data_IF_913989829677
#
_entry.id   IF_913989829677
#
_cell.length_a   1.000
_cell.length_b   1.000
_cell.length_c   1.000
_cell.angle_alpha   90.00
_cell.angle_beta   90.00
_cell.angle_gamma   90.00
#
_symmetry.space_group_name_H-M   'P 1'
#
loop_
_entity.id
_entity.type
_entity.pdbx_description
1 polymer ?
#
# COMPACT_ATOMS: atom_id res chain seq x y z
N UNK A 1 -35.85 33.28 -30.58
CA UNK A 1 -35.77 32.42 -31.23
C UNK A 1 -34.09 32.65 -30.73
N UNK A 2 -33.79 32.40 -29.79
CA UNK A 2 -32.05 32.26 -29.75
C UNK A 2 -31.34 31.26 -29.94
N UNK A 3 -30.77 30.99 -31.14
CA UNK A 3 -30.27 30.40 -31.58
C UNK A 3 -28.66 30.54 -30.23
N UNK A 4 -28.44 29.99 -29.11
CA UNK A 4 -27.32 29.34 -28.28
C UNK A 4 -26.81 28.04 -28.16
N UNK A 5 -25.69 28.15 -29.15
CA UNK A 5 -25.42 26.46 -29.27
C UNK A 5 -25.01 25.92 -28.21
N UNK A 6 -25.46 25.14 -27.63
CA UNK A 6 -25.00 23.74 -26.68
C UNK A 6 -23.22 23.91 -26.71
N UNK A 7 -22.83 23.94 -27.80
CA UNK A 7 -21.13 23.95 -28.42
C UNK A 7 -20.31 24.73 -27.40
N UNK A 8 -20.95 26.08 -26.51
CA UNK A 8 -20.43 26.92 -25.78
C UNK A 8 -19.75 26.42 -24.21
N UNK A 9 -21.14 25.45 -24.02
CA UNK A 9 -20.63 24.52 -22.65
C UNK A 9 -19.67 23.58 -22.52
N UNK A 10 -20.11 23.16 -23.66
CA UNK A 10 -18.94 21.92 -24.18
C UNK A 10 -17.54 22.38 -24.67
N UNK A 11 -17.11 23.64 -24.54
CA UNK A 11 -16.08 24.27 -25.31
C UNK A 11 -15.40 24.98 -23.55
N UNK A 12 -16.35 25.56 -22.71
CA UNK A 12 -16.02 26.41 -21.39
C UNK A 12 -15.23 24.60 -20.47
N UNK A 13 -16.32 23.48 -20.60
CA UNK A 13 -15.68 22.34 -19.80
C UNK A 13 -14.52 21.89 -20.39
N UNK A 14 -14.35 22.17 -21.87
CA UNK A 14 -12.81 21.49 -22.57
C UNK A 14 -11.42 22.62 -22.40
N UNK A 15 -12.11 24.14 -21.73
CA UNK A 15 -11.17 25.35 -22.07
C UNK A 15 -10.54 25.74 -20.22
N UNK A 16 -11.39 24.74 -19.50
CA UNK A 16 -11.28 24.55 -17.94
C UNK A 16 -10.85 23.07 -17.69
N UNK A 17 -9.36 22.77 -18.12
CA UNK A 17 -8.83 21.31 -18.08
C UNK A 17 -9.18 21.25 -16.48
N UNK A 18 -9.84 20.23 -16.22
CA UNK A 18 -10.28 20.32 -14.78
C UNK A 18 -8.87 20.16 -13.87
N UNK A 19 -9.03 21.30 -13.07
CA UNK A 19 -8.00 21.03 -11.90
C UNK A 19 -7.57 19.64 -11.28
N UNK A 20 -6.27 19.37 -11.68
CA UNK A 20 -6.43 18.05 -11.40
C UNK A 20 -5.55 17.94 -9.64
N UNK A 21 -5.68 17.31 -9.09
CA UNK A 21 -5.46 16.79 -7.75
C UNK A 21 -4.14 15.64 -7.69
N UNK A 22 -3.38 15.57 -6.83
CA UNK A 22 -2.23 14.55 -6.88
C UNK A 22 -2.02 14.17 -5.05
N UNK A 23 -1.74 12.75 -5.31
CA UNK A 23 -1.38 12.53 -3.81
C UNK A 23 -0.15 11.36 -3.72
N UNK A 24 0.49 11.27 -2.62
CA UNK A 24 2.00 10.30 -2.81
C UNK A 24 1.53 9.56 -1.60
N UNK A 25 1.89 7.98 -1.75
CA UNK A 25 1.64 7.02 -0.77
C UNK A 25 2.98 6.43 -0.93
N UNK A 26 3.98 6.40 -0.08
CA UNK A 26 4.96 5.20 0.32
C UNK A 26 4.74 3.81 0.92
N UNK A 27 4.75 3.05 0.56
CA UNK A 27 4.61 1.59 0.97
C UNK A 27 5.82 0.84 1.28
N UNK A 28 6.45 1.07 2.46
CA UNK A 28 6.86 0.64 2.76
C UNK A 28 7.04 -0.69 3.67
N UNK A 29 7.33 -1.72 2.87
CA UNK A 29 7.33 -3.46 2.43
C UNK A 29 8.46 -3.44 3.70
N UNK A 30 8.62 -5.05 3.88
CA UNK A 30 9.69 -5.52 4.88
C UNK A 30 10.96 -5.96 3.72
N UNK A 31 10.44 -5.70 2.18
CA UNK A 31 11.83 -6.14 0.90
C UNK A 31 12.09 -5.23 0.60
N UNK A 32 11.42 -4.30 0.05
CA UNK A 32 11.71 -3.20 -0.51
C UNK A 32 10.33 -1.83 0.12
N UNK A 33 10.86 -0.50 -0.57
CA UNK A 33 9.84 0.61 -0.33
C UNK A 33 9.45 1.23 -2.10
N UNK A 34 8.34 1.51 -2.19
CA UNK A 34 7.25 1.41 -3.21
C UNK A 34 6.81 3.07 -2.82
N UNK A 35 7.11 3.67 -3.55
CA UNK A 35 6.33 4.90 -4.05
C UNK A 35 5.26 5.28 -5.16
N UNK A 36 4.62 5.70 -4.54
CA UNK A 36 2.95 5.56 -5.84
C UNK A 36 2.41 7.08 -5.71
N UNK A 37 2.52 7.65 -7.11
CA UNK A 37 1.75 9.23 -7.21
C UNK A 37 0.55 8.53 -7.88
N UNK A 38 -0.39 9.33 -7.36
CA UNK A 38 -1.83 9.02 -7.71
C UNK A 38 -2.52 10.31 -8.18
N UNK A 39 -3.47 10.17 -9.42
CA UNK A 39 -4.11 11.48 -10.03
C UNK A 39 -5.29 11.56 -10.01
N UNK A 40 -6.05 12.22 -9.47
CA UNK A 40 -7.67 12.49 -9.49
C UNK A 40 -8.26 13.58 -10.08
N UNK A 41 -9.13 13.98 -10.62
CA UNK A 41 -9.90 15.73 -11.07
C UNK A 41 -10.37 15.71 -9.59
N UNK A 42 -10.95 17.18 -9.45
CA UNK A 42 -11.06 18.06 -8.17
C UNK A 42 -12.28 17.39 -7.68
N UNK A 43 -12.94 17.31 -8.21
CA UNK A 43 -14.66 16.66 -8.38
C UNK A 43 -14.43 15.31 -7.81
N UNK A 44 -15.64 15.25 -7.11
CA UNK A 44 -15.87 13.70 -6.66
C UNK A 44 -17.12 13.13 -6.96
N UNK A 45 -17.10 12.17 -6.98
CA UNK A 45 -17.81 10.91 -7.39
C UNK A 45 -18.85 10.35 -6.40
N UNK A 46 -20.35 10.69 -5.82
CA UNK A 46 -20.61 9.94 -4.81
C UNK A 46 -19.72 10.39 -3.30
N UNK A 47 -19.45 11.27 -2.95
CA UNK A 47 -18.56 11.54 -1.89
C UNK A 47 -16.99 11.32 -2.24
N UNK A 48 -16.82 10.28 -3.33
CA UNK A 48 -15.37 9.25 -3.22
C UNK A 48 -14.87 9.79 -4.83
N UNK A 49 -13.66 10.11 -5.00
CA UNK A 49 -13.12 10.65 -5.84
C UNK A 49 -12.49 9.61 -6.70
N UNK A 50 -12.28 9.33 -8.50
CA UNK A 50 -11.67 8.52 -9.09
C UNK A 50 -10.61 8.53 -9.20
N UNK A 51 -9.62 7.84 -8.77
CA UNK A 51 -7.90 7.87 -8.98
C UNK A 51 -7.47 7.05 -9.95
N UNK A 52 -6.28 7.67 -10.57
CA UNK A 52 -5.54 6.91 -11.42
C UNK A 52 -4.11 6.64 -10.99
N UNK A 53 -3.43 5.92 -10.73
CA UNK A 53 -1.62 5.60 -10.61
C UNK A 53 -1.13 6.22 -11.88
N UNK A 54 -0.57 7.57 -11.41
CA UNK A 54 0.15 8.30 -12.42
C UNK A 54 1.83 7.33 -12.77
N UNK A 55 2.49 6.78 -11.23
CA UNK A 55 3.74 6.92 -11.59
C UNK A 55 3.77 5.86 -10.62
N UNK A 56 4.85 4.91 -10.26
CA UNK A 56 5.38 4.02 -9.41
C UNK A 56 7.33 4.39 -9.37
N UNK A 57 7.66 4.58 -8.32
CA UNK A 57 9.35 4.24 -8.25
C UNK A 57 9.84 2.96 -7.17
N UNK A 58 10.25 2.08 -7.38
CA UNK A 58 11.18 1.08 -6.15
C UNK A 58 12.22 1.91 -5.40
N UNK A 59 12.06 2.21 -4.46
CA UNK A 59 13.28 2.43 -4.09
C UNK A 59 14.42 1.31 -4.02
N UNK A 60 15.67 1.92 -4.15
CA UNK A 60 16.99 1.37 -4.12
C UNK A 60 16.96 0.96 -2.71
N UNK A 61 17.12 -0.44 -2.58
CA UNK A 61 18.03 -1.20 -1.25
C UNK A 61 16.51 -2.23 -0.45
N UNK A 62 16.75 -2.58 0.40
CA UNK A 62 15.89 -3.04 1.17
C UNK A 62 15.13 -1.91 2.08
N UNK A 63 13.83 -2.96 2.72
CA UNK A 63 12.75 -2.36 3.18
C UNK A 63 13.63 -1.59 4.44
N UNK A 64 12.46 -0.24 4.78
CA UNK A 64 13.13 0.78 5.84
C UNK A 64 13.75 0.14 7.23
N UNK A 65 13.23 -0.81 7.59
CA UNK A 65 13.40 -1.75 8.94
C UNK A 65 14.68 -2.13 9.01
N UNK A 66 15.56 -1.73 7.78
CA UNK A 66 17.02 -2.58 7.74
C UNK A 66 17.91 -1.44 7.95
N UNK A 67 17.18 -0.25 8.38
CA UNK A 67 17.93 0.80 8.68
C UNK A 67 17.87 1.46 9.98
N UNK A 68 17.29 0.59 10.71
CA UNK A 68 16.92 0.62 12.54
C UNK A 68 19.20 1.19 12.81
N UNK A 69 19.88 0.79 12.83
CA UNK A 69 21.35 1.66 13.07
C UNK A 69 21.79 2.64 11.81
N UNK A 70 21.17 2.82 10.83
CA UNK A 70 21.63 3.78 10.31
C UNK A 70 20.30 4.42 9.63
N UNK A 71 20.04 5.12 10.43
CA UNK A 71 19.05 5.81 10.51
C UNK A 71 19.05 7.50 9.57
N UNK A 72 20.77 7.78 9.95
CA UNK A 72 21.09 8.44 8.68
C UNK A 72 21.17 8.85 7.27
N UNK A 73 21.00 7.23 6.99
CA UNK A 73 21.06 6.96 5.49
C UNK A 73 19.78 7.14 4.65
N UNK A 74 18.61 7.19 5.66
CA UNK A 74 17.38 7.33 4.76
C UNK A 74 17.27 8.76 4.30
N UNK A 75 17.82 9.53 4.05
CA UNK A 75 17.41 11.21 3.24
C UNK A 75 18.17 10.25 1.93
N UNK A 76 19.33 9.84 2.24
CA UNK A 76 19.59 9.25 0.91
C UNK A 76 18.94 8.64 0.15
N UNK A 77 18.22 7.40 0.74
CA UNK A 77 17.26 6.00 0.47
C UNK A 77 16.32 6.40 -0.44
N UNK A 78 15.77 7.97 0.38
CA UNK A 78 14.32 7.94 -0.64
C UNK A 78 14.33 9.40 -1.34
N UNK A 79 16.03 9.48 -1.84
CA UNK A 79 16.07 10.58 -2.61
C UNK A 79 16.26 10.59 -3.72
N UNK A 80 15.92 9.46 -4.59
CA UNK A 80 15.79 9.38 -6.06
C UNK A 80 14.18 9.32 -6.55
N UNK A 81 13.37 8.64 -5.69
CA UNK A 81 12.11 8.46 -5.80
C UNK A 81 11.53 9.99 -5.30
N UNK A 82 11.95 10.42 -4.44
CA UNK A 82 11.30 12.10 -3.82
C UNK A 82 11.26 13.13 -4.94
N UNK A 83 12.85 12.78 -5.14
CA UNK A 83 13.20 13.87 -6.55
C UNK A 83 12.55 13.86 -7.92
N UNK A 84 12.29 12.37 -8.62
CA UNK A 84 11.46 12.09 -9.26
C UNK A 84 10.10 12.47 -9.22
N UNK A 85 9.12 12.67 -8.19
CA UNK A 85 7.76 13.20 -7.88
C UNK A 85 7.84 14.89 -7.62
N UNK A 86 8.68 15.36 -7.24
CA UNK A 86 9.25 16.86 -7.50
C UNK A 86 9.45 17.37 -8.85
N UNK A 87 9.70 16.34 -9.87
CA UNK A 87 10.14 16.82 -11.28
C UNK A 87 8.38 16.37 -11.87
N UNK A 88 7.89 15.23 -11.29
CA UNK A 88 6.63 14.96 -12.02
C UNK A 88 5.34 15.75 -11.76
N UNK A 89 5.02 16.40 -10.74
CA UNK A 89 4.18 16.70 -9.94
C UNK A 89 4.37 19.10 -10.33
N UNK A 90 3.00 19.71 -10.78
CA UNK A 90 3.59 20.72 -11.01
C UNK A 90 3.79 20.98 -10.04
N UNK A 91 5.02 22.33 -9.84
CA UNK A 91 5.05 22.93 -8.51
C UNK A 91 4.18 23.75 -7.94
N UNK A 92 2.98 24.40 -8.90
CA UNK A 92 1.85 25.25 -8.20
C UNK A 92 0.94 23.98 -7.55
N UNK A 93 1.13 23.27 -7.38
CA UNK A 93 0.39 21.79 -6.76
C UNK A 93 1.62 21.23 -5.59
N UNK A 94 2.51 21.51 -4.99
CA UNK A 94 3.24 20.37 -4.62
C UNK A 94 2.69 20.74 -3.08
N UNK A 95 2.61 22.21 -2.59
CA UNK A 95 2.01 22.29 -1.36
C UNK A 95 0.49 21.91 -0.84
N UNK A 96 -0.26 21.11 -1.84
CA UNK A 96 -1.54 20.74 -1.73
C UNK A 96 -1.48 19.16 -2.19
N UNK A 97 -0.30 18.65 -2.36
CA UNK A 97 -0.57 17.43 -2.16
C UNK A 97 0.24 16.43 -1.50
N UNK A 98 -0.96 15.80 -0.43
CA UNK A 98 -0.20 15.19 0.96
C UNK A 98 0.48 14.05 0.07
N UNK A 99 1.66 13.64 1.32
CA UNK A 99 2.57 12.47 1.17
C UNK A 99 2.41 11.59 2.44
N UNK A 100 1.99 10.40 2.27
CA UNK A 100 2.20 9.52 3.25
C UNK A 100 3.28 8.35 3.14
N UNK A 101 3.71 7.66 4.42
CA UNK A 101 4.47 6.20 3.86
C UNK A 101 3.45 5.92 5.64
N UNK A 102 3.20 4.45 4.85
CA UNK A 102 2.80 3.05 5.61
C UNK A 102 3.56 2.15 5.07
N UNK A 103 4.31 2.03 6.82
CA UNK A 103 4.86 1.11 6.83
C UNK A 103 4.14 -0.36 7.56
N UNK A 104 4.57 -1.61 6.46
CA UNK A 104 4.15 -3.06 6.93
C UNK A 104 4.76 -3.90 8.22
N UNK A 105 4.21 -5.08 7.52
CA UNK A 105 5.07 -6.31 8.23
C UNK A 105 6.38 -6.08 8.96
N UNK A 106 7.68 -6.05 7.93
CA UNK A 106 8.79 -5.52 8.33
C UNK A 106 8.93 -4.75 9.30
N UNK A 107 8.58 -3.39 9.62
CA UNK A 107 8.26 -2.58 10.68
C UNK A 107 7.75 -3.18 11.73
N UNK A 108 6.51 -3.88 11.79
CA UNK A 108 5.79 -4.44 12.68
C UNK A 108 6.73 -5.28 13.18
N UNK A 109 7.62 -6.24 12.61
CA UNK A 109 8.80 -6.99 13.58
C UNK A 109 9.73 -6.23 13.68
N UNK A 110 10.29 -5.41 13.29
CA UNK A 110 11.16 -4.51 14.00
C UNK A 110 10.41 -3.68 15.47
N UNK A 111 9.15 -3.17 15.63
CA UNK A 111 8.85 -2.89 16.65
C UNK A 111 8.26 -4.01 17.65
N UNK A 112 8.20 -5.16 17.45
CA UNK A 112 8.61 -6.44 18.51
C UNK A 112 10.05 -6.68 18.83
N UNK A 113 10.84 -6.55 17.96
CA UNK A 113 12.33 -6.64 18.51
C UNK A 113 12.75 -5.24 19.24
N UNK A 114 12.32 -4.40 18.52
CA UNK A 114 12.69 -2.93 19.85
C UNK A 114 12.02 -1.67 19.06
N UNK A 115 11.13 -1.57 19.80
CA UNK A 115 10.15 -0.40 19.86
C UNK A 115 10.60 1.10 19.24
N UNK A 116 11.94 1.24 20.28
CA UNK A 116 13.02 2.41 20.23
C UNK A 116 13.57 2.75 18.97
N UNK A 117 13.87 1.49 18.10
CA UNK A 117 14.67 1.10 16.67
C UNK A 117 13.56 1.91 16.02
N UNK A 118 12.31 1.25 16.11
CA UNK A 118 11.13 0.88 14.98
C UNK A 118 10.78 2.68 15.21
N UNK A 119 10.47 3.40 16.00
CA UNK A 119 10.31 4.74 16.43
C UNK A 119 11.84 5.94 16.15
N UNK A 120 12.82 5.61 16.13
CA UNK A 120 13.53 6.16 15.99
C UNK A 120 13.87 5.88 13.93
N UNK A 121 13.88 5.04 13.48
CA UNK A 121 13.42 4.54 11.75
C UNK A 121 12.33 5.33 11.24
N UNK A 122 10.97 5.69 11.96
CA UNK A 122 9.90 6.27 11.47
C UNK A 122 10.65 7.63 11.92
N UNK A 123 10.96 8.24 12.58
CA UNK A 123 11.41 9.76 13.01
C UNK A 123 12.38 10.01 12.00
N UNK A 124 13.07 9.45 11.48
CA UNK A 124 13.72 9.54 10.32
C UNK A 124 13.66 9.46 9.07
N UNK A 125 12.39 8.73 9.06
CA UNK A 125 11.41 9.27 7.62
C UNK A 125 10.82 10.16 7.27
N UNK A 126 10.33 10.66 8.92
CA UNK A 126 9.35 11.54 8.81
C UNK A 126 10.35 13.06 8.68
N UNK A 127 11.28 13.43 9.03
CA UNK A 127 12.41 14.06 8.80
C UNK A 127 12.45 14.31 7.62
N UNK A 128 12.87 13.25 7.02
CA UNK A 128 13.52 12.97 5.14
C UNK A 128 12.52 13.62 4.58
N UNK A 129 10.93 13.02 4.56
CA UNK A 129 10.00 13.39 3.57
C UNK A 129 9.17 15.08 4.18
N UNK A 130 9.44 15.51 5.28
CA UNK A 130 9.15 17.14 5.57
C UNK A 130 10.14 17.88 5.30
N UNK A 131 10.61 17.36 4.54
CA UNK A 131 11.90 18.39 3.74
C UNK A 131 11.79 18.96 1.60
N UNK A 132 10.73 17.46 1.66
CA UNK A 132 10.29 18.40 -0.07
C UNK A 132 9.02 18.68 0.12
N UNK A 133 8.50 19.51 -0.81
CA UNK A 133 7.31 20.92 -0.56
C UNK A 133 5.86 19.98 -0.74
N UNK A 134 6.10 18.90 -0.22
CA UNK A 134 4.76 18.11 0.04
C UNK A 134 4.15 18.30 1.50
N UNK A 135 2.86 18.26 0.94
CA UNK A 135 2.24 18.37 2.03
C UNK A 135 2.15 17.04 3.25
N UNK A 136 2.76 16.34 3.77
CA UNK A 136 3.46 15.96 4.63
C UNK A 136 2.21 15.70 5.71
N UNK A 137 1.48 14.22 5.28
CA UNK A 137 0.32 14.11 6.55
C UNK A 137 1.23 12.47 7.95
N UNK A 138 2.00 12.01 7.22
CA UNK A 138 2.17 11.11 8.69
C UNK A 138 3.12 9.99 7.70
N UNK A 139 3.90 9.00 9.02
CA UNK A 139 4.62 7.86 8.58
C UNK A 139 4.01 7.36 9.84
N UNK A 140 3.56 6.21 9.32
CA UNK A 140 2.66 5.17 10.46
C UNK A 140 3.16 3.57 9.77
N UNK A 141 3.44 3.04 11.08
CA UNK A 141 3.02 1.37 10.73
C UNK A 141 1.79 1.35 11.32
N UNK A 142 1.31 0.80 9.76
CA UNK A 142 -0.76 0.01 9.49
C UNK A 142 -0.43 -1.01 10.05
N UNK A 143 -1.70 -1.33 10.54
CA UNK A 143 -2.18 -2.80 11.49
C UNK A 143 -2.22 -3.75 9.94
N UNK A 144 -2.44 -4.76 10.38
CA UNK A 144 -2.40 -6.21 9.20
C UNK A 144 -3.80 -5.90 8.86
N UNK A 145 -4.61 -5.40 9.55
CA UNK A 145 -6.15 -5.49 9.00
C UNK A 145 -6.33 -4.37 8.13
N UNK A 146 -5.76 -3.04 8.00
CA UNK A 146 -5.83 -2.08 7.60
C UNK A 146 -5.16 -2.05 6.22
N UNK A 147 -3.65 -2.51 5.99
CA UNK A 147 -3.00 -3.38 4.97
C UNK A 147 -3.91 -4.30 4.03
N UNK A 148 -4.65 -5.52 4.56
CA UNK A 148 -5.80 -6.23 3.53
C UNK A 148 -6.85 -5.61 3.66
N UNK A 149 -7.52 -4.75 4.01
CA UNK A 149 -8.42 -3.80 3.72
C UNK A 149 -8.33 -2.93 2.67
N UNK A 150 -7.31 -1.70 2.81
CA UNK A 150 -6.53 -1.29 1.70
C UNK A 150 -6.22 -2.09 0.50
N UNK A 151 -5.67 -3.06 0.49
CA UNK A 151 -5.78 -3.67 -0.69
C UNK A 151 -6.68 -4.66 -1.14
N UNK A 152 -8.09 -5.13 -0.09
CA UNK A 152 -9.71 -5.17 -0.91
C UNK A 152 -9.85 -3.86 -1.77
N UNK A 153 -9.82 -2.34 -0.83
CA UNK A 153 -10.46 -1.19 -1.37
C UNK A 153 -9.87 -1.18 -2.82
N UNK A 154 -9.15 -1.33 -3.12
CA UNK A 154 -7.61 -1.02 -4.10
C UNK A 154 -7.94 -1.76 -5.98
N UNK A 155 -8.25 -3.24 -5.14
CA UNK A 155 -8.98 -4.22 -6.40
C UNK A 155 -10.33 -4.12 -6.74
N UNK A 156 -11.02 -3.69 -5.95
CA UNK A 156 -12.15 -3.87 -6.32
C UNK A 156 -12.89 -1.84 -6.59
N UNK A 157 -11.94 -0.93 -6.21
CA UNK A 157 -12.09 0.38 -6.86
C UNK A 157 -11.21 -0.06 -8.67
N UNK A 158 -10.46 -0.36 -8.83
CA UNK A 158 -9.95 -1.04 -9.98
C UNK A 158 -10.45 -1.86 -11.03
N UNK A 159 -11.51 -2.65 -10.39
CA UNK A 159 -12.04 -3.34 -11.40
C UNK A 159 -13.63 -2.88 -11.22
N UNK A 160 -13.89 -1.57 -10.75
CA UNK A 160 -15.62 -0.80 -10.97
C UNK A 160 -16.07 -1.54 -10.13
N UNK A 161 -16.18 -1.76 -8.71
CA UNK A 161 -17.11 -2.87 -8.35
C UNK A 161 -17.83 -1.76 -7.38
N UNK A 162 -17.01 -0.49 -6.89
CA UNK A 162 -18.08 0.55 -6.37
C UNK A 162 -18.57 1.65 -7.20
N UNK A 163 -18.51 1.74 -8.26
CA UNK A 163 -19.30 2.79 -9.14
C UNK A 163 -20.16 2.32 -9.62
N UNK A 164 -20.93 3.38 -9.95
CA UNK A 164 -22.57 3.04 -10.38
C UNK A 164 -22.41 3.28 -12.00
N UNK A 165 -21.69 3.47 -12.65
CA UNK A 165 -21.40 3.41 -14.43
C UNK A 165 -21.74 2.01 -14.69
N UNK A 166 -21.80 1.00 -13.87
CA UNK A 166 -23.09 0.13 -14.83
C UNK A 166 -24.47 -0.02 -14.28
N UNK A 167 -24.70 0.73 -13.65
CA UNK A 167 -25.85 1.01 -12.68
C UNK A 167 -26.94 1.46 -14.26
N UNK A 168 -26.65 2.46 -14.87
CA UNK A 168 -27.29 2.95 -15.78
C UNK A 168 -27.03 2.43 -17.16
N UNK A 169 -26.46 1.67 -17.92
CA UNK A 169 -26.68 0.70 -18.74
C UNK A 169 -27.48 -0.90 -18.45
N UNK A 170 -27.56 -0.78 -16.83
CA UNK A 170 -28.80 -1.79 -16.33
C UNK A 170 -30.40 -1.72 -15.55
N UNK A 171 -30.89 -0.31 -16.87
CA UNK A 171 -31.67 0.06 -16.45
C UNK A 171 -33.08 -0.60 -16.73
N UNK A 172 -32.53 -1.74 -17.48
CA UNK A 172 -33.50 -2.98 -17.76
C UNK A 172 -33.57 -4.14 -17.03
N UNK A 173 -32.24 -4.18 -15.79
CA UNK A 173 -32.66 -5.27 -15.09
C UNK A 173 -33.10 -4.69 -13.47
N UNK A 174 -34.41 -5.08 -13.44
CA UNK A 174 -35.30 -4.94 -11.91
C UNK A 174 -34.66 -6.15 -10.49
N UNK A 175 -33.32 -5.58 -10.68
CA UNK A 175 -32.56 -6.87 -9.86
C UNK A 175 -31.72 -5.89 -9.44
N UNK A 176 -32.00 -5.34 -7.85
CA UNK A 176 -31.32 -4.53 -7.16
C UNK A 176 -29.90 -5.32 -6.53
N UNK A 177 -29.49 -6.50 -6.86
CA UNK A 177 -28.26 -7.57 -5.87
C UNK A 177 -27.26 -6.09 -6.17
N UNK A 178 -26.82 -6.37 -5.01
CA UNK A 178 -25.46 -6.07 -4.41
C UNK A 178 -24.53 -6.19 -5.38
N UNK A 179 -23.79 -5.37 -6.21
CA UNK A 179 -22.74 -6.09 -6.99
C UNK A 179 -21.49 -6.66 -5.76
N UNK A 180 -21.41 -8.08 -6.08
CA UNK A 180 -20.71 -8.93 -5.74
C UNK A 180 -19.05 -8.53 -5.96
N UNK A 181 -18.01 -7.97 -4.64
CA UNK A 181 -16.44 -7.70 -4.44
C UNK A 181 -15.75 -9.11 -4.68
N UNK A 182 -14.51 -8.87 -4.77
CA UNK A 182 -13.72 -9.73 -5.01
C UNK A 182 -13.42 -9.49 -3.57
N UNK A 183 -12.59 -10.88 -3.16
CA UNK A 183 -11.65 -11.22 -2.49
C UNK A 183 -10.29 -10.86 -2.85
N UNK A 184 -9.34 -10.70 -1.58
CA UNK A 184 -8.41 -9.95 -1.82
C UNK A 184 -7.01 -10.74 -0.86
N UNK A 185 -6.22 -11.39 -1.63
CA UNK A 185 -4.99 -12.27 -0.89
C UNK A 185 -3.96 -11.51 -1.50
N UNK A 186 -2.89 -11.18 -0.66
CA UNK A 186 -1.36 -10.27 -0.64
C UNK A 186 -0.50 -11.44 0.32
N UNK A 187 0.64 -11.63 -0.43
CA UNK A 187 1.65 -12.39 0.03
C UNK A 187 2.87 -11.69 -0.31
N UNK A 188 3.47 -10.85 1.19
CA UNK A 188 4.57 -10.13 1.41
C UNK A 188 5.52 -11.14 1.85
N UNK A 189 6.54 -10.29 2.07
CA UNK A 189 7.99 -10.74 2.54
C UNK A 189 7.51 -11.15 4.29
N UNK A 190 7.09 -10.34 4.81
CA UNK A 190 7.04 -10.67 6.33
C UNK A 190 5.34 -11.38 6.61
N UNK A 191 4.42 -11.00 5.89
CA UNK A 191 2.98 -11.36 6.16
C UNK A 191 2.56 -11.84 5.06
N UNK A 192 1.31 -12.49 5.17
CA UNK A 192 0.03 -12.73 4.13
C UNK A 192 -1.21 -12.20 4.36
N UNK A 193 -2.21 -11.78 3.78
CA UNK A 193 -3.27 -11.27 3.98
C UNK A 193 -4.42 -11.80 3.07
N UNK A 194 -5.46 -12.15 4.08
CA UNK A 194 -6.98 -12.54 2.95
C UNK A 194 -7.77 -11.29 3.99
N UNK A 195 -8.88 -10.96 2.56
CA UNK A 195 -9.44 -10.15 2.71
C UNK A 195 -10.70 -9.98 1.93
N UNK A 196 -12.17 -10.58 2.27
CA UNK A 196 -13.45 -10.65 1.59
C UNK A 196 -14.64 -10.13 2.19
N UNK A 197 -16.00 -10.43 1.25
CA UNK A 197 -16.79 -9.96 2.48
C UNK A 197 -17.96 -11.27 2.52
N UNK A 198 -17.72 -11.71 3.57
CA UNK A 198 -18.85 -12.90 3.42
C UNK A 198 -19.97 -13.19 3.42
N UNK A 199 -20.56 -14.24 3.38
CA UNK A 199 -22.10 -14.46 2.79
C UNK A 199 -22.89 -14.56 3.84
N UNK A 200 -22.11 -15.13 5.60
CA UNK A 200 -23.16 -14.30 6.42
C UNK A 200 -22.83 -13.39 7.15
N UNK A 201 -23.38 -12.30 7.43
CA UNK A 201 -23.31 -11.25 8.18
C UNK A 201 -22.44 -11.10 9.60
N UNK A 202 -22.67 -11.92 10.57
CA UNK A 202 -21.95 -12.82 11.68
C UNK A 202 -20.77 -13.18 10.57
N UNK A 203 -19.40 -12.24 11.54
CA UNK A 203 -18.16 -12.95 11.80
C UNK A 203 -18.28 -13.60 12.92
N UNK A 204 -17.46 -14.99 13.26
CA UNK A 204 -17.28 -15.37 14.20
C UNK A 204 -16.28 -14.82 14.85
N UNK A 205 -15.49 -14.06 14.61
CA UNK A 205 -14.46 -13.44 15.32
C UNK A 205 -14.24 -11.86 15.07
N UNK A 206 -14.92 -11.64 15.35
CA UNK A 206 -15.28 -9.95 15.56
C UNK A 206 -14.38 -8.90 15.28
N UNK A 207 -13.37 -9.48 15.64
CA UNK A 207 -11.63 -8.47 16.09
C UNK A 207 -11.28 -8.29 14.19
N UNK A 208 -11.40 -9.58 13.28
CA UNK A 208 -11.52 -10.08 12.23
C UNK A 208 -12.36 -9.26 11.26
N UNK A 209 -13.23 -8.32 12.13
CA UNK A 209 -14.10 -7.57 10.71
C UNK A 209 -13.93 -6.12 11.44
N UNK A 210 -13.87 -5.00 9.80
CA UNK A 210 -14.10 -4.04 9.26
C UNK A 210 -15.32 -3.49 8.89
N UNK A 211 -15.88 -2.58 9.19
CA UNK A 211 -17.38 -2.31 8.64
C UNK A 211 -16.41 -0.67 7.87
N UNK A 212 -16.61 -0.35 6.75
CA UNK A 212 -16.95 0.70 5.67
C UNK A 212 -18.24 1.52 4.46
N UNK A 213 -17.91 2.60 4.96
CA UNK A 213 -18.74 2.77 3.65
C UNK A 213 -18.26 3.47 2.89
N UNK A 214 -18.43 3.17 1.79
CA UNK A 214 -17.68 3.18 0.00
C UNK A 214 -18.63 3.57 -0.67
N UNK A 215 -19.30 4.64 -1.32
CA UNK A 215 -19.76 5.42 -2.19
C UNK A 215 -21.42 5.16 -1.97
N UNK A 216 -21.87 5.42 -0.45
CA UNK A 216 -22.90 4.98 -0.19
C UNK A 216 -23.04 3.84 0.55
N UNK A 217 -22.26 3.18 0.11
CA UNK A 217 -23.09 1.58 0.63
C UNK A 217 -22.11 1.13 1.38
N UNK A 218 -22.91 0.37 3.06
CA UNK A 218 -21.93 -0.09 4.19
C UNK A 218 -21.79 -1.84 3.48
N UNK A 219 -20.16 -1.91 3.85
CA UNK A 219 -20.09 -2.95 3.63
C UNK A 219 -19.01 -4.01 4.92
N UNK A 220 -19.65 -5.22 5.24
CA UNK A 220 -18.79 -5.97 6.46
C UNK A 220 -17.48 -6.24 5.60
N UNK A 221 -16.39 -6.72 6.40
CA UNK A 221 -15.14 -7.24 5.45
C UNK A 221 -14.68 -8.03 6.74
N UNK A 222 -14.28 -9.27 6.29
CA UNK A 222 -13.80 -10.22 6.99
C UNK A 222 -11.97 -9.59 6.46
N UNK A 223 -10.78 -9.54 7.39
CA UNK A 223 -9.52 -9.07 7.08
C UNK A 223 -8.87 -10.21 8.60
N UNK A 224 -8.03 -10.77 7.71
CA UNK A 224 -6.54 -11.00 8.69
C UNK A 224 -5.24 -11.19 7.87
N UNK A 225 -4.62 -10.70 9.23
CA UNK A 225 -2.84 -10.72 8.51
C UNK A 225 -2.43 -11.77 9.52
N UNK A 226 -1.85 -12.52 8.69
CA UNK A 226 -0.51 -13.99 9.29
C UNK A 226 0.44 -12.90 9.55
N UNK A 227 0.98 -12.68 10.12
CA UNK A 227 2.53 -11.77 11.05
C UNK A 227 3.18 -13.14 10.83
N UNK A 228 4.46 -12.78 10.12
CA UNK A 228 5.65 -14.29 9.76
C UNK A 228 5.18 -15.00 9.07
N UNK A 229 4.30 -14.97 8.27
CA UNK A 229 3.64 -15.77 7.39
C UNK A 229 3.95 -15.50 5.66
N UNK A 230 4.92 -13.97 5.59
CA UNK A 230 5.31 -14.31 4.30
C UNK A 230 6.39 -14.65 3.98
N UNK A 231 6.99 -14.63 2.57
CA UNK A 231 7.60 -15.59 2.00
C UNK A 231 9.11 -16.07 2.39
N UNK A 232 9.48 -14.98 2.92
CA UNK A 232 10.81 -14.66 3.24
C UNK A 232 11.07 -15.49 4.44
N UNK A 233 9.83 -14.50 5.82
CA UNK A 233 9.83 -14.98 7.22
C UNK A 233 9.08 -17.04 7.42
N UNK A 234 8.76 -17.17 6.29
CA UNK A 234 8.39 -18.43 5.98
C UNK A 234 9.57 -19.52 5.78
N UNK A 235 10.03 -19.10 4.55
CA UNK A 235 11.84 -19.40 4.59
C UNK A 235 12.28 -19.60 6.01
N UNK A 236 12.52 -18.04 6.25
CA UNK A 236 13.65 -18.33 7.75
C UNK A 236 12.72 -19.30 8.71
N UNK A 237 11.88 -19.60 8.74
CA UNK A 237 10.97 -20.71 9.57
C UNK A 237 11.34 -22.32 9.29
N UNK A 238 11.17 -22.19 8.38
CA UNK A 238 11.33 -23.65 7.53
C UNK A 238 12.76 -24.02 7.83
N UNK A 239 13.84 -22.67 7.42
CA UNK A 239 15.38 -23.34 7.63
C UNK A 239 15.40 -23.03 8.91
N UNK A 240 15.36 -22.19 9.72
CA UNK A 240 15.32 -22.50 11.32
C UNK A 240 14.70 -23.93 11.88
N UNK A 241 13.54 -24.86 11.57
CA UNK A 241 13.23 -25.92 12.15
C UNK A 241 13.97 -27.26 11.62
N UNK A 242 14.59 -26.64 10.32
CA UNK A 242 15.61 -27.96 9.30
C UNK A 242 16.82 -27.58 10.07
N UNK A 243 17.78 -26.71 10.65
CA UNK A 243 18.74 -26.98 11.44
C UNK A 243 18.57 -27.43 12.90
N UNK A 244 17.40 -27.28 12.92
CA UNK A 244 17.12 -28.10 14.64
C UNK A 244 16.84 -29.41 14.24
N UNK A 245 16.22 -29.84 13.50
CA UNK A 245 16.67 -31.44 13.03
C UNK A 245 17.83 -32.20 12.79
N UNK A 246 18.57 -31.22 11.93
CA UNK A 246 19.67 -31.91 11.69
C UNK A 246 21.39 -31.56 12.60
N UNK A 247 21.82 -32.87 12.95
CA UNK A 247 23.02 -33.10 14.01
C UNK A 247 24.32 -32.73 13.71
N UNK A 248 23.90 -33.01 12.18
CA UNK A 248 26.06 -32.85 11.43
C UNK A 248 26.25 -31.80 10.19
N UNK A 249 25.15 -32.38 9.58
CA UNK A 249 25.35 -30.99 8.26
C UNK A 249 23.23 -29.99 7.70
N UNK A 250 23.98 -29.22 7.18
CA UNK A 250 22.50 -28.21 6.86
C UNK A 250 21.99 -28.46 5.40
N UNK A 251 21.01 -29.31 5.04
CA UNK A 251 20.74 -29.72 4.04
C UNK A 251 19.26 -29.44 3.77
N UNK A 252 18.92 -28.60 3.03
CA UNK A 252 17.65 -28.34 2.81
C UNK A 252 16.89 -28.53 1.62
N UNK A 253 15.37 -29.63 1.46
CA UNK A 253 15.09 -29.95 -0.28
C UNK A 253 14.34 -28.27 -0.92
N UNK A 254 14.39 -27.48 -0.02
CA UNK A 254 13.88 -26.05 -0.66
C UNK A 254 14.90 -24.89 -1.43
N UNK A 255 16.54 -25.20 -1.02
CA UNK A 255 17.52 -24.67 -1.38
C UNK A 255 18.27 -25.31 -2.75
N UNK A 256 18.18 -25.55 -4.30
CA UNK A 256 19.01 -26.12 -4.86
C UNK A 256 20.17 -26.44 -4.87
N UNK A 257 21.04 -27.22 -5.03
CA UNK A 257 22.25 -27.33 -4.71
C UNK A 257 23.05 -26.43 -5.45
N UNK A 258 22.70 -25.33 -5.59
CA UNK A 258 23.71 -23.89 -6.28
C UNK A 258 24.79 -23.61 -5.40
N UNK A 259 25.97 -22.73 -5.80
CA UNK A 259 27.19 -21.87 -5.10
C UNK A 259 26.58 -21.56 -3.70
N UNK A 260 27.49 -21.98 -2.94
CA UNK A 260 26.91 -21.39 -1.34
C UNK A 260 27.81 -20.31 -1.30
N UNK A 261 26.75 -18.94 -1.01
CA UNK A 261 27.36 -17.80 -0.61
C UNK A 261 28.51 -17.62 0.31
N UNK A 262 29.96 -16.54 -0.21
CA UNK A 262 30.93 -17.33 0.75
C UNK A 262 30.34 -17.08 2.63
N UNK A 263 30.67 -18.31 3.22
CA UNK A 263 30.73 -17.94 4.73
C UNK A 263 30.88 -16.19 5.29
N UNK A 264 30.35 -16.13 6.10
CA UNK A 264 30.59 -14.96 6.62
C UNK A 264 32.10 -15.17 7.77
N UNK A 265 33.14 -14.47 7.38
CA UNK A 265 34.57 -14.49 8.13
C UNK A 265 34.26 -13.78 9.72
N UNK A 266 33.99 -15.15 10.88
CA UNK A 266 33.44 -14.41 12.23
C UNK A 266 35.15 -14.33 12.37
N UNK A 267 35.53 -13.10 12.53
CA UNK A 267 36.81 -12.46 13.29
C UNK A 267 36.68 -13.13 14.61
N UNK A 268 37.43 -13.27 15.38
CA UNK A 268 37.82 -13.61 16.76
C UNK A 268 38.10 -12.34 17.39
N UNK A 269 36.99 -11.82 18.66
CA UNK A 269 37.28 -11.34 19.36
C UNK A 269 38.85 -10.97 20.12
#
# INVERSE_FOLDING_TARGET
MNWLSESWLVSYWYWTGSVSQYGIVLDAGSSHTNLYIYKWPAEKENDTGVVYQLEECQVKGPGISKYAQKTNEIDTYLAECMQMSTKLIPASKHRETPVYLGATAGMRLLRMESEQAADRVLAAVSRSLSKYPFDFQGAKIITGQEEGAYGWITINYLLGRFTQEQRWLTLISTDHQKQETFGALDLGGASTQITFVPLNSTIEAPENSLQFRLYGEDYSVYTHSFLCYGKDQALWQKLAMDIQASTTEFSSALLTSGPQPPHPVISPL
#
